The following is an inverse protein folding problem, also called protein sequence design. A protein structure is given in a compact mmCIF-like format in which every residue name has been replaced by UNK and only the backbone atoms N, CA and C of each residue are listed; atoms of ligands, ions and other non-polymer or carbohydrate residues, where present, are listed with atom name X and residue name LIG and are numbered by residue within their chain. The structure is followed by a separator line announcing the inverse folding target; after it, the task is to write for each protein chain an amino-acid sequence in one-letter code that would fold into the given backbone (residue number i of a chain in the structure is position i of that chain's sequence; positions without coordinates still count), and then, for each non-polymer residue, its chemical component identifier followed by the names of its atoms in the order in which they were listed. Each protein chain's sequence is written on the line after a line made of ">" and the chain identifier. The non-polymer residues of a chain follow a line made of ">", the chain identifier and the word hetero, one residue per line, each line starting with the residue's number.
data_IF_851996895066
#
_entry.id   IF_851996895066
#
_cell.length_a   1.000
_cell.length_b   1.000
_cell.length_c   1.000
_cell.angle_alpha   90.00
_cell.angle_beta   90.00
_cell.angle_gamma   90.00
#
_symmetry.space_group_name_H-M   'P 1'
#
loop_
_entity.id
_entity.type
_entity.pdbx_description
1 polymer ?
#
# COMPACT_ATOMS: atom_id res chain seq x y z
N UNK A 1 37.84 7.34 -21.36
CA UNK A 1 37.65 5.95 -21.39
C UNK A 1 36.77 5.17 -20.15
N UNK A 2 35.44 5.57 -20.73
CA UNK A 2 34.53 4.76 -19.53
C UNK A 2 35.26 3.78 -19.33
N UNK A 3 35.00 3.18 -18.09
CA UNK A 3 34.95 1.72 -17.51
C UNK A 3 34.33 0.97 -17.84
N UNK A 4 34.39 -0.24 -18.34
CA UNK A 4 32.98 -1.55 -18.30
C UNK A 4 31.86 -1.13 -17.88
N UNK A 5 30.54 -1.45 -17.52
CA UNK A 5 30.00 -1.08 -16.39
C UNK A 5 29.33 -2.76 -16.32
N UNK A 6 30.41 -2.79 -15.51
CA UNK A 6 30.21 -4.18 -14.48
C UNK A 6 29.36 -3.90 -13.26
N UNK A 7 27.97 -4.78 -13.49
CA UNK A 7 27.29 -5.51 -12.43
C UNK A 7 27.87 -5.23 -11.06
N UNK A 8 28.48 -4.24 -9.79
CA UNK A 8 28.70 -4.66 -8.50
C UNK A 8 27.42 -5.13 -7.69
N UNK A 9 28.22 -6.18 -7.15
CA UNK A 9 27.75 -6.68 -5.41
C UNK A 9 26.64 -5.46 -4.52
N UNK A 10 27.21 -4.44 -4.85
CA UNK A 10 26.65 -3.10 -4.20
C UNK A 10 25.60 -2.99 -4.95
N UNK A 11 25.49 -2.77 -6.37
CA UNK A 11 24.20 -2.07 -7.00
C UNK A 11 22.96 -3.22 -7.16
N UNK A 12 23.02 -4.49 -7.35
CA UNK A 12 22.28 -5.27 -7.10
C UNK A 12 21.64 -5.25 -5.81
N UNK A 13 22.56 -5.10 -4.23
CA UNK A 13 21.87 -4.57 -3.54
C UNK A 13 21.04 -3.80 -3.03
N UNK A 14 21.74 -2.62 -3.80
CA UNK A 14 20.62 -1.38 -3.93
C UNK A 14 19.45 -1.68 -4.69
N UNK A 15 19.71 -2.38 -5.48
CA UNK A 15 18.49 -2.30 -6.77
C UNK A 15 17.64 -2.98 -5.99
N UNK A 16 17.81 -4.01 -5.25
CA UNK A 16 16.67 -5.05 -4.69
C UNK A 16 16.11 -4.64 -3.02
N UNK A 17 16.94 -3.56 -2.79
CA UNK A 17 16.19 -2.69 -1.61
C UNK A 17 15.48 -1.55 -1.81
N UNK A 18 15.55 -1.12 -2.82
CA UNK A 18 15.15 0.12 -3.31
C UNK A 18 13.39 -0.53 -4.19
N UNK A 19 13.87 -1.88 -4.94
CA UNK A 19 12.67 -2.66 -5.20
C UNK A 19 11.31 -3.11 -4.65
N UNK A 20 12.04 -3.32 -3.45
CA UNK A 20 11.23 -4.03 -2.32
C UNK A 20 10.13 -3.11 -1.94
N UNK A 21 10.21 -2.07 -2.43
CA UNK A 21 8.71 -0.91 -2.10
C UNK A 21 7.77 -0.89 -3.17
N UNK A 22 7.91 -1.96 -4.39
CA UNK A 22 7.04 -2.07 -5.41
C UNK A 22 6.63 -3.26 -4.84
N UNK A 23 6.99 -4.49 -4.77
CA UNK A 23 6.25 -5.48 -4.17
C UNK A 23 5.22 -5.64 -2.98
N UNK A 24 5.73 -4.59 -2.21
CA UNK A 24 4.69 -3.92 -0.92
C UNK A 24 3.47 -3.54 -1.64
N UNK A 25 3.61 -2.68 -2.72
CA UNK A 25 3.20 -2.14 -3.04
C UNK A 25 1.85 -2.52 -3.94
N UNK A 26 2.61 -4.34 -4.36
CA UNK A 26 1.63 -5.18 -5.13
C UNK A 26 1.19 -5.72 -4.43
N UNK A 27 1.75 -6.14 -2.84
CA UNK A 27 1.09 -7.19 -2.37
C UNK A 27 -0.09 -6.58 -1.26
N UNK A 28 -0.32 -5.50 -1.03
CA UNK A 28 -1.09 -4.46 -0.67
C UNK A 28 -2.21 -4.38 -1.56
N UNK A 29 -2.06 -4.28 -3.11
CA UNK A 29 -3.22 -4.08 -3.73
C UNK A 29 -4.14 -5.31 -4.40
N UNK A 30 -2.92 -6.73 -4.32
CA UNK A 30 -3.48 -7.76 -4.78
C UNK A 30 -4.17 -8.53 -3.38
N UNK A 31 -3.74 -8.33 -2.11
CA UNK A 31 -4.23 -9.09 -0.84
C UNK A 31 -6.13 -8.75 -0.97
N UNK A 32 -6.21 -7.63 -1.06
CA UNK A 32 -7.97 -7.17 -0.86
C UNK A 32 -8.27 -8.37 -1.79
N UNK A 33 -8.39 -8.05 -3.21
CA UNK A 33 -9.36 -9.29 -3.48
C UNK A 33 -9.26 -10.53 -3.27
N UNK A 34 -8.47 -11.42 -3.12
CA UNK A 34 -9.01 -12.66 -1.97
C UNK A 34 -9.65 -12.43 -0.60
N UNK A 35 -9.38 -10.94 0.02
CA UNK A 35 -9.80 -11.26 1.31
C UNK A 35 -11.54 -10.89 0.65
N UNK A 36 -11.66 -10.03 -0.48
CA UNK A 36 -13.32 -9.76 -0.66
C UNK A 36 -13.73 -10.66 0.01
N UNK A 37 -14.08 -11.66 -0.28
CA UNK A 37 -15.05 -13.05 0.15
C UNK A 37 -14.86 -13.24 1.71
N UNK A 38 -14.03 -13.32 2.36
CA UNK A 38 -14.21 -13.26 3.65
C UNK A 38 -14.33 -11.95 4.62
N UNK A 39 -14.01 -11.01 4.14
CA UNK A 39 -14.33 -9.61 4.63
C UNK A 39 -15.81 -8.91 4.88
N UNK A 40 -16.49 -9.52 3.10
CA UNK A 40 -17.67 -8.75 3.28
C UNK A 40 -19.05 -9.60 4.06
N UNK A 41 -18.92 -10.87 4.13
CA UNK A 41 -19.24 -11.67 5.08
C UNK A 41 -19.35 -11.52 6.63
N UNK A 42 -18.01 -10.90 7.26
CA UNK A 42 -17.90 -10.55 8.83
C UNK A 42 -18.43 -9.07 8.45
N UNK A 43 -18.67 -8.68 7.82
CA UNK A 43 -19.11 -6.62 7.44
C UNK A 43 -20.65 -7.13 7.63
N UNK A 44 -21.17 -8.12 7.32
CA UNK A 44 -22.85 -8.04 7.43
C UNK A 44 -22.75 -8.50 8.81
N UNK A 45 -21.84 -9.60 9.28
CA UNK A 45 -22.57 -10.20 10.77
C UNK A 45 -22.45 -9.12 11.78
N UNK A 46 -20.81 -8.97 11.42
CA UNK A 46 -20.61 -7.46 12.53
C UNK A 46 -21.81 -6.63 12.93
N UNK A 47 -22.11 -5.88 11.44
CA UNK A 47 -23.94 -5.05 11.24
C UNK A 47 -24.43 -5.39 11.69
N UNK A 48 -24.94 -6.98 11.74
CA UNK A 48 -26.02 -7.35 12.26
C UNK A 48 -26.41 -7.60 13.56
N UNK A 49 -24.80 -8.27 14.39
CA UNK A 49 -24.86 -8.37 15.71
C UNK A 49 -24.89 -7.02 16.23
N UNK A 50 -24.76 -6.05 16.00
CA UNK A 50 -24.32 -4.34 16.71
C UNK A 50 -26.08 -3.76 16.59
N UNK A 51 -26.85 -4.46 15.04
CA UNK A 51 -28.35 -3.61 15.42
C UNK A 51 -29.41 -4.22 14.89
N UNK A 52 -29.04 -5.49 15.04
CA UNK A 52 -30.30 -6.39 14.82
C UNK A 52 -30.64 -6.59 13.13
N UNK A 53 -29.84 -5.95 12.26
CA UNK A 53 -30.69 -5.84 10.68
C UNK A 53 -29.82 -6.14 10.04
N UNK A 54 -29.75 -6.69 8.78
CA UNK A 54 -29.26 -7.28 7.85
C UNK A 54 -28.91 -5.98 6.83
N UNK A 55 -27.91 -5.69 6.45
CA UNK A 55 -27.23 -4.81 5.60
C UNK A 55 -27.58 -5.30 4.40
N UNK A 56 -28.05 -4.19 3.40
CA UNK A 56 -28.46 -4.83 2.34
C UNK A 56 -27.10 -4.00 1.47
N UNK A 57 -27.33 -5.14 0.58
CA UNK A 57 -26.20 -5.21 -1.18
C UNK A 57 -25.85 -4.36 -1.28
N UNK A 58 -26.08 -2.89 -1.45
CA UNK A 58 -26.06 -1.75 -1.72
C UNK A 58 -25.23 -1.08 -1.01
N UNK A 59 -25.33 -1.12 0.27
CA UNK A 59 -24.62 -0.44 1.24
C UNK A 59 -23.36 -1.33 1.74
N UNK A 60 -23.50 -2.78 1.67
CA UNK A 60 -22.33 -3.72 1.61
C UNK A 60 -21.23 -3.32 0.47
N UNK A 61 -21.92 -2.86 -1.01
CA UNK A 61 -20.60 -2.42 -1.76
C UNK A 61 -20.41 -1.24 -1.69
N UNK A 62 -21.42 -0.02 -0.78
CA UNK A 62 -20.21 1.23 -0.70
C UNK A 62 -19.22 1.35 0.25
N UNK A 63 -19.18 0.72 1.33
CA UNK A 63 -18.46 0.32 2.17
C UNK A 63 -16.95 -0.59 1.94
N UNK A 64 -17.53 -1.66 0.80
CA UNK A 64 -16.61 -2.14 0.44
C UNK A 64 -15.81 -1.33 -0.64
N UNK A 65 -16.20 -0.34 -1.66
CA UNK A 65 -15.80 0.02 -2.17
C UNK A 65 -15.07 1.52 -2.12
N UNK A 66 -15.35 1.83 -0.85
CA UNK A 66 -14.37 3.01 -0.16
C UNK A 66 -13.44 2.39 0.56
N UNK A 67 -13.44 1.72 0.90
CA UNK A 67 -12.30 0.85 1.91
C UNK A 67 -11.20 0.56 0.43
N UNK A 68 -11.53 0.31 -0.80
CA UNK A 68 -10.95 -0.29 -1.84
C UNK A 68 -10.30 1.21 -2.42
N UNK A 69 -10.64 2.02 -2.34
CA UNK A 69 -10.55 3.36 -2.44
C UNK A 69 -9.68 4.40 -1.82
N UNK A 70 -9.63 4.12 -0.48
CA UNK A 70 -8.86 4.45 0.06
C UNK A 70 -7.46 4.47 0.02
N UNK A 71 -6.81 3.55 -0.43
CA UNK A 71 -5.83 2.88 -0.96
C UNK A 71 -5.27 3.56 -1.72
N UNK A 72 -6.23 4.19 -3.01
CA UNK A 72 -6.00 5.01 -4.36
C UNK A 72 -5.42 6.42 -3.77
N UNK A 73 -6.37 6.76 -2.77
CA UNK A 73 -6.08 7.95 -1.99
C UNK A 73 -4.67 8.75 -1.46
N UNK A 74 -4.95 7.56 -1.26
CA UNK A 74 -3.29 7.58 -0.15
C UNK A 74 -1.90 7.38 -0.76
N UNK A 75 -2.44 6.63 -1.85
CA UNK A 75 -1.00 6.72 -3.05
C UNK A 75 -0.87 8.08 -3.88
N UNK A 76 -2.40 8.54 -3.91
CA UNK A 76 -1.72 9.36 -4.63
C UNK A 76 -1.03 10.98 -3.63
N UNK A 77 -1.67 11.53 -2.29
CA UNK A 77 -1.16 11.95 -1.70
C UNK A 77 0.40 11.42 -0.93
N UNK A 78 0.75 10.01 -1.21
CA UNK A 78 2.09 9.67 -0.95
C UNK A 78 2.86 10.28 -2.29
N UNK A 79 2.04 10.18 -3.44
CA UNK A 79 2.96 10.44 -4.74
C UNK A 79 3.10 12.27 -4.36
N UNK A 80 2.47 12.71 -4.08
CA UNK A 80 2.63 14.56 -3.84
C UNK A 80 3.37 14.71 -2.95
N UNK A 81 3.43 14.05 -1.81
CA UNK A 81 4.58 13.99 -0.98
C UNK A 81 5.84 13.28 -1.24
N UNK A 82 5.77 12.95 -1.93
CA UNK A 82 7.16 12.16 -2.35
C UNK A 82 8.49 13.24 -3.17
N UNK A 83 8.17 13.77 -3.75
CA UNK A 83 8.87 15.09 -3.96
C UNK A 83 9.62 16.15 -2.93
N UNK A 84 8.99 16.40 -2.19
CA UNK A 84 9.08 17.45 -0.95
C UNK A 84 10.28 16.57 0.28
N UNK A 85 9.54 15.24 0.80
CA UNK A 85 10.12 14.54 1.31
C UNK A 85 11.61 14.04 0.85
N UNK A 86 12.08 13.74 -0.49
CA UNK A 86 13.24 13.39 -1.37
C UNK A 86 14.12 14.25 -1.09
N UNK A 87 13.38 16.16 -1.24
CA UNK A 87 14.60 17.24 -1.17
C UNK A 87 15.14 17.06 -0.06
N UNK A 88 14.23 17.02 0.82
CA UNK A 88 14.87 17.05 2.51
C UNK A 88 15.54 16.43 2.72
N UNK A 89 15.41 14.99 2.95
CA UNK A 89 15.86 13.57 3.38
C UNK A 89 16.86 12.91 2.50
N UNK A 90 16.73 13.34 1.43
CA UNK A 90 17.17 12.08 0.01
C UNK A 90 16.43 11.05 0.11
N UNK A 91 16.90 10.37 -1.45
CA UNK A 91 16.20 9.22 -1.80
C UNK A 91 16.14 7.54 -0.41
N UNK A 92 17.75 7.69 -0.46
CA UNK A 92 17.71 7.13 0.96
C UNK A 92 16.72 7.08 2.05
N UNK A 93 16.81 8.42 2.95
CA UNK A 93 16.42 8.91 3.83
C UNK A 93 14.75 8.92 3.55
N UNK A 94 14.07 9.04 2.39
CA UNK A 94 12.97 9.03 2.46
C UNK A 94 12.53 8.04 2.16
N UNK A 95 13.12 6.62 1.70
CA UNK A 95 12.45 5.47 1.44
C UNK A 95 12.32 4.84 2.90
N UNK A 96 13.93 5.49 3.85
CA UNK A 96 13.64 4.65 4.96
C UNK A 96 12.61 5.34 5.85
N UNK A 97 12.15 5.95 5.62
CA UNK A 97 11.04 6.93 6.41
C UNK A 97 9.63 6.25 5.57
N UNK A 98 9.51 6.22 4.18
CA UNK A 98 7.89 5.55 3.98
C UNK A 98 8.37 4.19 4.52
N UNK A 99 9.50 3.14 4.52
CA UNK A 99 9.11 2.41 5.48
C UNK A 99 8.54 2.48 6.91
N UNK A 100 9.03 3.25 7.67
CA UNK A 100 9.00 3.25 8.98
C UNK A 100 7.05 3.81 8.77
N UNK A 101 6.79 4.51 8.37
CA UNK A 101 5.54 4.79 8.34
C UNK A 101 4.33 3.29 7.77
N UNK A 102 5.12 2.35 6.93
CA UNK A 102 4.59 1.41 6.47
C UNK A 102 4.48 0.43 8.05
N UNK A 103 5.35 0.63 8.67
CA UNK A 103 5.03 -0.70 9.94
C UNK A 103 3.85 0.17 10.75
N UNK A 104 4.11 1.10 11.12
CA UNK A 104 2.82 2.04 11.87
C UNK A 104 1.50 1.79 11.22
N UNK A 105 1.26 2.05 9.75
CA UNK A 105 0.20 2.02 9.46
C UNK A 105 -0.32 0.69 9.23
#
# INVERSE_FOLDING_TARGET
>A
MTKPKVFTKELILTALATGSGVLSFGWNTGCLNSAQESIKPWIIESYRHRTGITLSHYVLTFIWSTTVAIFAIGGAIGAFAASPVSRRYGRRGGLLKANLLGIIA
#
